data_IF_955322940593
#
_entry.id   IF_955322940593
#
_cell.length_a   1.000
_cell.length_b   1.000
_cell.length_c   1.000
_cell.angle_alpha   90.00
_cell.angle_beta   90.00
_cell.angle_gamma   90.00
#
_symmetry.space_group_name_H-M   'P 1'
#
loop_
_entity.id
_entity.type
_entity.pdbx_description
1 polymer ?
#
# COMPACT_ATOMS: atom_id res chain seq x y z
N UNK A 1 -44.21 64.45 20.20
CA UNK A 1 -43.67 64.15 19.49
C UNK A 1 -42.20 63.73 20.08
N UNK A 2 -42.40 63.19 21.10
CA UNK A 2 -41.64 62.06 21.51
C UNK A 2 -41.62 60.66 21.47
N UNK A 3 -42.05 59.92 20.94
CA UNK A 3 -42.44 58.17 20.67
C UNK A 3 -42.44 57.62 19.37
N UNK A 4 -41.88 58.56 18.45
CA UNK A 4 -41.83 57.71 17.06
C UNK A 4 -40.08 57.46 17.16
N UNK A 5 -39.06 58.40 18.01
CA UNK A 5 -37.83 58.02 17.95
C UNK A 5 -37.15 56.99 18.52
N UNK A 6 -37.84 55.78 19.16
CA UNK A 6 -37.81 54.78 19.62
C UNK A 6 -38.05 53.46 19.47
N UNK A 7 -38.73 53.59 18.33
CA UNK A 7 -39.07 52.34 17.39
C UNK A 7 -38.04 52.02 15.96
N UNK A 8 -37.72 53.02 15.76
CA UNK A 8 -36.18 53.51 14.58
C UNK A 8 -34.91 52.60 15.36
N UNK A 9 -34.66 52.75 16.36
CA UNK A 9 -33.33 51.74 16.62
C UNK A 9 -33.50 50.39 17.20
N UNK A 10 -34.16 49.70 17.26
CA UNK A 10 -34.77 48.19 17.35
C UNK A 10 -34.76 47.50 16.16
N UNK A 11 -34.76 47.81 14.80
CA UNK A 11 -34.30 47.39 13.88
C UNK A 11 -33.11 47.22 12.96
N UNK A 12 -32.31 47.49 13.26
CA UNK A 12 -30.72 47.58 13.02
C UNK A 12 -30.28 46.17 13.61
N UNK A 13 -30.60 45.60 14.50
CA UNK A 13 -29.93 44.87 15.63
C UNK A 13 -29.85 43.54 14.81
N UNK A 14 -30.63 42.71 14.07
CA UNK A 14 -30.86 41.71 13.26
C UNK A 14 -30.40 41.54 12.18
N UNK A 15 -29.54 41.99 11.98
CA UNK A 15 -29.07 41.40 9.91
C UNK A 15 -27.41 41.17 9.92
N UNK A 16 -26.84 40.72 10.90
CA UNK A 16 -25.50 40.49 11.70
C UNK A 16 -25.53 38.50 11.81
N UNK A 17 -26.30 37.49 11.61
CA UNK A 17 -26.00 36.34 11.59
C UNK A 17 -26.21 35.49 10.37
N UNK A 18 -25.53 36.12 9.52
CA UNK A 18 -25.28 34.91 8.14
C UNK A 18 -24.35 33.91 8.81
N UNK A 19 -24.40 33.09 9.69
CA UNK A 19 -23.76 32.00 9.79
C UNK A 19 -23.30 31.35 8.69
N UNK A 20 -22.09 31.61 7.89
CA UNK A 20 -21.58 30.97 6.91
C UNK A 20 -21.97 28.94 7.11
N UNK A 21 -23.19 28.79 6.45
CA UNK A 21 -23.10 26.99 6.59
C UNK A 21 -22.07 26.88 5.33
N UNK A 22 -20.78 26.43 5.94
CA UNK A 22 -19.44 25.48 5.16
C UNK A 22 -20.74 24.36 4.67
N UNK A 23 -21.40 24.72 3.50
CA UNK A 23 -22.08 23.33 2.61
C UNK A 23 -20.47 22.65 2.48
N UNK A 24 -20.17 21.32 3.36
CA UNK A 24 -19.33 20.26 3.05
C UNK A 24 -19.75 19.95 1.94
N UNK A 25 -19.71 20.42 1.02
CA UNK A 25 -19.74 19.19 -0.71
C UNK A 25 -18.83 18.05 -0.36
N UNK A 26 -19.76 17.22 -0.30
CA UNK A 26 -19.80 15.92 -0.15
C UNK A 26 -19.66 15.40 -1.81
N UNK A 27 -18.65 15.42 -2.49
CA UNK A 27 -18.64 14.94 -3.73
C UNK A 27 -18.87 13.46 -3.84
N UNK A 28 -20.11 13.04 -4.29
CA UNK A 28 -20.91 11.89 -3.97
C UNK A 28 -19.83 10.76 -5.45
N UNK A 29 -18.90 11.14 -5.63
CA UNK A 29 -17.75 10.20 -6.71
C UNK A 29 -16.38 9.99 -5.53
N UNK A 30 -16.54 10.57 -4.28
CA UNK A 30 -15.54 10.23 -3.26
C UNK A 30 -15.63 8.36 -2.69
N UNK A 31 -14.94 7.76 -3.69
CA UNK A 31 -14.92 6.11 -4.02
C UNK A 31 -13.71 6.24 -3.03
N UNK A 32 -14.45 5.30 -1.75
CA UNK A 32 -13.73 5.17 -0.57
C UNK A 32 -12.58 3.71 -1.37
N UNK A 33 -11.91 3.99 -1.54
CA UNK A 33 -11.13 3.16 -1.91
C UNK A 33 -10.78 1.78 -1.18
N UNK A 34 -10.88 0.20 -1.78
CA UNK A 34 -11.25 -1.01 -1.29
C UNK A 34 -9.99 -1.20 -0.77
N UNK A 35 -9.99 -1.65 0.71
CA UNK A 35 -8.42 -2.44 0.80
C UNK A 35 -8.66 -3.58 -0.09
N UNK A 36 -7.70 -4.36 -0.24
CA UNK A 36 -7.47 -5.38 -1.01
C UNK A 36 -6.35 -6.44 -0.68
N UNK A 37 -6.43 -7.60 -0.34
CA UNK A 37 -5.31 -8.30 -0.38
C UNK A 37 -5.28 -9.17 -1.51
N UNK A 38 -3.86 -9.66 -2.04
CA UNK A 38 -3.23 -10.43 -2.84
C UNK A 38 -2.77 -11.28 -2.52
N UNK A 39 -2.36 -12.67 -3.18
CA UNK A 39 -1.06 -13.44 -3.05
C UNK A 39 -0.47 -14.01 -4.52
N UNK A 40 0.31 -13.76 -4.12
CA UNK A 40 1.20 -14.51 -5.18
C UNK A 40 2.26 -15.63 -4.57
N UNK A 41 1.74 -17.03 -4.45
CA UNK A 41 2.16 -18.15 -4.28
C UNK A 41 3.57 -19.06 -5.09
N UNK A 42 4.23 -18.80 -4.68
CA UNK A 42 5.56 -19.74 -5.17
C UNK A 42 6.04 -19.33 -6.61
N UNK A 43 6.26 -17.98 -6.55
CA UNK A 43 6.33 -16.83 -7.49
C UNK A 43 8.52 -17.15 -7.63
N UNK A 44 8.85 -17.38 -8.61
CA UNK A 44 10.29 -17.14 -8.85
C UNK A 44 10.77 -16.09 -9.70
N UNK A 45 11.39 -15.19 -9.21
CA UNK A 45 12.03 -14.05 -9.67
C UNK A 45 12.96 -14.20 -10.29
N UNK A 46 12.40 -14.14 -11.88
CA UNK A 46 13.81 -14.29 -13.21
C UNK A 46 13.64 -13.27 -14.11
N UNK A 47 13.67 -12.23 -14.08
CA UNK A 47 13.46 -11.64 -14.90
C UNK A 47 14.64 -10.62 -14.79
N UNK A 48 15.62 -10.62 -15.55
CA UNK A 48 16.95 -9.99 -14.76
C UNK A 48 16.81 -8.46 -15.47
N UNK A 49 17.30 -7.62 -14.36
CA UNK A 49 17.40 -6.17 -14.32
C UNK A 49 18.59 -5.93 -14.84
N UNK A 50 19.54 -6.10 -14.08
CA UNK A 50 20.97 -5.86 -14.38
C UNK A 50 21.71 -7.12 -13.90
N UNK A 51 23.31 -7.25 -13.55
CA UNK A 51 23.91 -8.54 -12.91
C UNK A 51 23.40 -8.73 -11.50
N UNK A 52 22.89 -7.68 -10.36
CA UNK A 52 22.75 -8.13 -9.15
C UNK A 52 21.11 -7.93 -9.28
N UNK A 53 20.57 -7.72 -9.84
CA UNK A 53 18.82 -7.80 -9.70
C UNK A 53 18.31 -8.62 -10.66
N UNK A 54 17.40 -9.67 -9.90
CA UNK A 54 15.62 -9.80 -10.30
C UNK A 54 15.25 -9.94 -10.33
N UNK A 55 13.74 -9.69 -11.17
CA UNK A 55 12.36 -9.19 -10.52
C UNK A 55 11.57 -10.31 -11.27
N UNK A 56 10.27 -10.09 -10.89
CA UNK A 56 9.00 -10.56 -11.28
C UNK A 56 8.06 -9.18 -11.38
N UNK A 57 7.09 -8.76 -12.50
CA UNK A 57 6.06 -8.07 -12.22
C UNK A 57 4.62 -8.57 -12.33
N UNK A 58 3.60 -7.93 -11.54
CA UNK A 58 2.49 -8.82 -11.45
C UNK A 58 0.99 -7.68 -11.92
N UNK A 59 0.05 -7.90 -12.54
CA UNK A 59 -0.84 -7.29 -13.27
C UNK A 59 -2.15 -6.89 -11.97
N UNK A 60 -2.38 -5.67 -11.51
CA UNK A 60 -3.81 -5.43 -10.86
C UNK A 60 -4.90 -5.95 -11.53
N UNK A 61 -5.93 -6.59 -11.09
CA UNK A 61 -7.10 -7.17 -12.04
C UNK A 61 -7.72 -5.68 -12.53
N UNK A 62 -8.30 -5.18 -11.51
CA UNK A 62 -8.57 -3.56 -11.72
C UNK A 62 -7.18 -2.49 -11.76
N UNK A 63 -6.89 -1.10 -11.65
CA UNK A 63 -6.34 -0.72 -11.67
C UNK A 63 -6.85 0.76 -10.62
N UNK A 64 -5.66 0.17 -9.53
CA UNK A 64 -5.48 0.96 -7.97
C UNK A 64 -5.84 2.38 -8.43
N UNK A 65 -6.30 3.54 -7.32
CA UNK A 65 -6.50 4.56 -7.41
C UNK A 65 -4.81 5.29 -7.03
N UNK A 66 -4.79 6.55 -7.42
CA UNK A 66 -3.74 7.12 -7.66
C UNK A 66 -3.17 7.65 -6.16
N UNK A 67 -4.29 8.00 -5.33
CA UNK A 67 -4.47 8.00 -4.12
C UNK A 67 -3.78 6.57 -3.07
N UNK A 68 -3.74 5.39 -3.74
CA UNK A 68 -3.57 4.21 -3.22
C UNK A 68 -2.41 3.71 -2.36
N UNK A 69 -2.01 3.57 -1.64
CA UNK A 69 -1.06 3.00 -1.03
C UNK A 69 -0.86 1.03 -1.44
N UNK A 70 0.50 0.77 -1.65
CA UNK A 70 0.89 -0.55 -1.87
C UNK A 70 1.66 -1.01 -0.48
N UNK A 71 1.70 -2.25 0.11
CA UNK A 71 2.21 -2.77 1.08
C UNK A 71 2.50 -4.34 0.52
N UNK A 72 3.66 -5.04 0.22
CA UNK A 72 4.22 -5.87 0.42
C UNK A 72 5.15 -6.86 1.30
N UNK A 73 4.65 -8.05 1.73
CA UNK A 73 4.91 -8.89 2.86
C UNK A 73 5.34 -10.00 2.21
N UNK A 74 6.83 -10.24 2.19
CA UNK A 74 7.15 -11.96 2.22
C UNK A 74 7.13 -12.74 2.96
N UNK A 75 6.80 -14.28 2.53
CA UNK A 75 6.54 -14.91 3.31
C UNK A 75 7.97 -15.75 4.18
N UNK A 76 8.15 -16.36 5.03
CA UNK A 76 9.63 -16.36 5.87
C UNK A 76 9.27 -18.05 6.58
N UNK A 77 8.20 -18.88 5.90
CA UNK A 77 7.97 -20.04 6.26
C UNK A 77 7.15 -20.60 7.84
N UNK A 78 7.08 -18.89 8.71
CA UNK A 78 6.42 -18.62 9.82
C UNK A 78 5.95 -17.82 9.91
N UNK A 79 6.39 -16.35 8.98
CA UNK A 79 5.82 -15.27 9.18
C UNK A 79 5.85 -13.94 8.05
N UNK A 80 5.25 -13.68 8.01
CA UNK A 80 4.92 -11.92 6.88
C UNK A 80 6.00 -10.91 7.36
N UNK A 81 7.09 -10.74 6.81
CA UNK A 81 7.94 -9.35 6.85
C UNK A 81 7.63 -8.12 5.75
N UNK A 82 7.43 -7.22 5.82
CA UNK A 82 7.50 -6.27 5.48
C UNK A 82 8.28 -6.40 4.24
N UNK A 83 8.49 -5.61 3.09
CA UNK A 83 9.76 -5.62 1.69
C UNK A 83 9.62 -3.19 2.27
N UNK A 84 10.58 -3.06 1.93
CA UNK A 84 12.01 -3.61 1.81
C UNK A 84 12.77 -4.37 3.12
N UNK A 85 13.34 -5.54 2.62
CA UNK A 85 14.13 -5.98 3.65
C UNK A 85 15.11 -6.32 3.16
N UNK A 86 16.31 -6.53 4.16
CA UNK A 86 17.90 -7.39 3.49
C UNK A 86 18.18 -8.62 4.82
N UNK A 87 19.13 -9.01 4.35
CA UNK A 87 19.37 -10.73 5.14
C UNK A 87 21.11 -9.79 4.66
N UNK A 88 21.49 -10.43 5.81
CA UNK A 88 22.91 -10.88 5.54
C UNK A 88 23.49 -12.45 5.76
N UNK A 89 24.00 -12.31 4.56
CA UNK A 89 24.36 -14.18 3.82
C UNK A 89 26.13 -14.45 4.44
N UNK A 90 26.38 -13.23 5.40
CA UNK A 90 27.85 -13.98 6.25
C UNK A 90 28.80 -13.38 5.31
N UNK A 91 30.57 -13.16 5.67
CA UNK A 91 31.32 -12.05 4.60
C UNK A 91 31.31 -11.24 4.25
N UNK A 92 29.94 -10.00 4.75
CA UNK A 92 29.74 -8.99 4.26
C UNK A 92 28.53 -8.99 3.07
N UNK A 93 28.22 -9.75 2.32
CA UNK A 93 27.50 -10.30 1.43
C UNK A 93 25.63 -10.12 2.13
N UNK A 94 25.28 -9.29 1.26
CA UNK A 94 23.63 -8.82 1.44
C UNK A 94 23.09 -10.02 0.49
N UNK A 95 21.77 -10.10 0.90
CA UNK A 95 20.31 -9.77 -0.12
C UNK A 95 19.25 -8.69 0.25
N UNK A 96 18.42 -8.45 -0.63
CA UNK A 96 17.67 -7.31 0.06
C UNK A 96 16.92 -7.50 -1.79
N UNK A 97 15.10 -7.27 -0.90
CA UNK A 97 13.61 -7.60 -1.30
C UNK A 97 13.77 -5.79 -1.34
N UNK A 98 12.70 -5.12 -2.47
CA UNK A 98 11.80 -4.38 -2.76
C UNK A 98 11.26 -4.39 -3.47
N UNK A 99 10.66 -2.83 -3.76
CA UNK A 99 9.35 -3.28 -4.51
C UNK A 99 9.31 -2.00 -5.07
N UNK A 100 8.40 -1.73 -6.07
CA UNK A 100 7.61 -0.50 -6.54
C UNK A 100 6.65 -0.89 -7.34
N UNK A 101 5.58 0.22 -7.57
CA UNK A 101 4.20 -0.09 -8.11
C UNK A 101 3.53 0.73 -9.07
N UNK A 102 2.89 0.61 -9.72
CA UNK A 102 1.72 1.48 -10.56
C UNK A 102 0.50 1.52 -10.20
N UNK A 103 -0.27 2.01 -10.47
CA UNK A 103 -1.91 2.00 -10.58
C UNK A 103 -2.22 1.02 -11.45
N UNK A 104 -1.36 -0.48 -12.14
CA UNK A 104 -1.70 -1.27 -12.98
C UNK A 104 -1.12 -2.58 -12.62
N UNK A 105 0.34 -2.31 -11.92
CA UNK A 105 1.53 -3.75 -11.40
C UNK A 105 1.81 -3.15 -10.35
N UNK A 106 2.34 -4.05 -9.95
CA UNK A 106 3.46 -4.21 -8.45
C UNK A 106 4.24 -4.94 -9.34
N UNK A 107 6.25 -4.71 -9.14
CA UNK A 107 7.01 -5.36 -8.97
C UNK A 107 8.14 -5.65 -7.56
N UNK A 108 8.08 -6.17 -7.90
CA UNK A 108 9.45 -7.02 -6.33
C UNK A 108 10.85 -7.48 -7.07
N UNK A 109 11.35 -6.87 -6.52
CA UNK A 109 12.84 -7.59 -6.87
C UNK A 109 13.66 -7.79 -5.93
N UNK A 110 14.68 -8.55 -6.52
CA UNK A 110 15.45 -9.41 -5.64
C UNK A 110 17.04 -9.01 -5.87
N UNK A 111 17.68 -7.98 -4.89
CA UNK A 111 19.48 -7.82 -5.37
C UNK A 111 20.08 -8.20 -4.42
N UNK A 112 21.29 -8.62 -5.18
CA UNK A 112 22.59 -8.81 -4.18
C UNK A 112 23.39 -7.46 -4.16
N UNK A 113 24.69 -8.06 -3.10
CA UNK A 113 25.48 -7.01 -3.21
C UNK A 113 26.58 -7.79 -3.84
N UNK A 114 26.17 -9.17 -4.41
CA UNK A 114 27.59 -9.54 -5.86
C UNK A 114 27.07 -9.71 -6.83
N UNK A 115 27.52 -10.46 -8.15
CA UNK A 115 26.63 -10.86 -9.07
C UNK A 115 25.95 -12.11 -8.86
N UNK A 116 24.29 -12.15 -9.10
CA UNK A 116 23.59 -12.67 -8.66
C UNK A 116 23.36 -14.13 -9.12
N UNK A 117 23.80 -14.10 -10.34
CA UNK A 117 24.46 -15.51 -10.90
C UNK A 117 25.17 -16.55 -10.13
N UNK A 118 26.03 -16.06 -8.52
CA UNK A 118 27.16 -16.39 -8.18
C UNK A 118 26.54 -17.03 -6.82
N UNK A 119 25.20 -16.77 -6.73
CA UNK A 119 24.14 -17.76 -5.70
C UNK A 119 24.49 -18.85 -5.88
N UNK A 120 24.68 -19.65 -4.12
CA UNK A 120 24.43 -21.18 -4.15
C UNK A 120 23.17 -21.55 -4.39
N UNK A 121 23.21 -22.76 -4.82
CA UNK A 121 21.81 -23.40 -4.58
C UNK A 121 20.71 -23.59 -3.81
N UNK A 122 21.49 -23.32 -2.50
CA UNK A 122 20.78 -23.22 -1.15
C UNK A 122 20.59 -21.06 -1.42
N UNK A 123 21.43 -20.61 -1.70
CA UNK A 123 20.41 -19.32 -1.31
C UNK A 123 19.62 -18.57 -2.42
N UNK A 124 19.72 -19.18 -4.02
CA UNK A 124 18.94 -19.26 -5.10
C UNK A 124 17.44 -20.13 -4.03
N UNK A 125 17.71 -21.43 -3.50
CA UNK A 125 16.07 -21.54 -3.79
C UNK A 125 15.66 -21.04 -2.09
N UNK A 126 16.50 -20.24 -1.07
CA UNK A 126 15.64 -20.03 -0.11
C UNK A 126 15.28 -18.20 -0.56
N UNK A 127 15.92 -17.39 -1.50
CA UNK A 127 15.73 -15.94 -1.79
C UNK A 127 15.16 -15.73 -2.99
N UNK A 128 15.31 -16.94 -4.16
CA UNK A 128 14.51 -16.27 -5.18
C UNK A 128 13.97 -17.08 -5.89
N UNK A 129 13.83 -18.57 -5.59
CA UNK A 129 13.32 -19.68 -6.41
C UNK A 129 11.63 -19.99 -5.54
N UNK A 130 10.37 -19.83 -5.97
CA UNK A 130 9.13 -19.87 -5.26
C UNK A 130 8.71 -19.61 -3.99
N UNK A 131 9.17 -17.99 -4.27
CA UNK A 131 8.46 -17.43 -3.10
C UNK A 131 7.42 -17.18 -3.02
N UNK A 132 6.73 -16.46 -2.21
CA UNK A 132 5.05 -15.97 -1.48
C UNK A 132 5.40 -14.76 -1.02
N UNK A 133 4.37 -14.02 -1.45
CA UNK A 133 4.38 -12.79 -1.55
C UNK A 133 2.73 -12.18 -1.28
N UNK A 134 2.63 -11.37 0.03
CA UNK A 134 1.03 -10.68 -0.02
C UNK A 134 1.20 -9.27 -0.53
N UNK A 135 0.57 -8.71 -1.65
CA UNK A 135 -0.02 -7.52 -2.03
C UNK A 135 -1.01 -7.05 -1.21
N UNK A 136 -0.82 -5.78 -0.27
CA UNK A 136 -1.97 -5.36 0.16
C UNK A 136 -2.13 -3.83 -0.13
N UNK A 137 -3.30 -3.37 -0.80
CA UNK A 137 -3.78 -2.14 -1.28
C UNK A 137 -4.32 -1.40 0.09
N UNK A 138 -3.52 -0.34 0.23
CA UNK A 138 -4.09 0.77 1.46
C UNK A 138 -4.76 1.82 0.98
N UNK A 139 -6.04 2.04 1.07
CA UNK A 139 -6.91 3.61 0.08
C UNK A 139 -5.87 4.24 1.14
N UNK A 140 -5.92 5.85 0.02
CA UNK A 140 -5.79 7.00 0.07
C UNK A 140 -6.15 7.29 1.34
N UNK A 141 -7.22 7.29 1.36
CA UNK A 141 -8.02 7.54 2.89
C UNK A 141 -7.78 7.11 3.75
N UNK A 142 -7.20 6.17 4.33
CA UNK A 142 -7.09 5.28 5.74
C UNK A 142 -5.68 6.24 6.50
N UNK A 143 -6.86 6.72 7.94
CA UNK A 143 -6.22 7.79 8.44
C UNK A 143 -5.55 6.82 9.93
N UNK A 144 -5.65 5.54 9.90
CA UNK A 144 -5.60 4.64 11.54
C UNK A 144 -3.60 5.07 11.38
N UNK A 145 -3.19 5.30 12.62
CA UNK A 145 -1.80 4.97 13.07
C UNK A 145 -1.71 3.70 13.48
N UNK A 146 -1.24 2.53 12.37
CA UNK A 146 -0.41 1.34 12.90
C UNK A 146 0.75 1.12 12.61
N UNK A 147 1.17 0.43 13.20
CA UNK A 147 2.47 -0.11 12.34
C UNK A 147 2.19 -1.33 11.32
N UNK A 148 2.77 -0.54 10.03
CA UNK A 148 2.49 -1.75 8.58
C UNK A 148 3.64 -2.45 8.52
N UNK A 149 4.50 -2.98 9.82
CA UNK A 149 5.36 -4.46 9.85
C UNK A 149 4.98 -5.30 10.51
N UNK A 150 3.88 -4.98 11.36
CA UNK A 150 2.96 -6.09 11.82
C UNK A 150 1.92 -6.69 10.62
N UNK A 151 1.79 -7.48 10.21
CA UNK A 151 0.82 -7.80 9.54
C UNK A 151 -0.36 -8.47 10.01
N UNK A 152 -0.31 -8.59 11.18
CA UNK A 152 -1.95 -9.24 12.00
C UNK A 152 -2.52 -7.94 11.95
N UNK A 153 -1.93 -6.73 12.66
CA UNK A 153 -2.50 -5.77 12.68
C UNK A 153 -3.05 -4.72 11.40
N UNK A 154 -2.06 -4.81 10.11
CA UNK A 154 -2.33 -4.01 9.20
C UNK A 154 -3.71 -4.76 8.37
N UNK A 155 -3.45 -6.27 8.29
CA UNK A 155 -4.59 -7.28 7.80
C UNK A 155 -5.98 -6.90 9.01
N UNK A 156 -6.01 -6.92 10.29
CA UNK A 156 -7.49 -6.41 10.95
C UNK A 156 -7.23 -4.60 11.02
N UNK A 157 -6.96 -4.07 10.81
CA UNK A 157 -6.71 -2.28 10.60
C UNK A 157 -7.42 -2.31 9.57
N UNK A 158 -7.02 -3.15 8.58
CA UNK A 158 -7.65 -2.65 6.99
C UNK A 158 -9.31 -3.31 6.94
N UNK A 159 -9.68 -4.47 7.98
CA UNK A 159 -10.48 -5.39 7.93
C UNK A 159 -10.74 -6.48 6.69
N UNK A 160 -9.43 -6.74 6.48
CA UNK A 160 -9.50 -7.49 5.60
C UNK A 160 -9.41 -9.23 5.86
N UNK A 161 -9.60 -9.43 7.58
CA UNK A 161 -9.39 -10.76 7.84
C UNK A 161 -9.93 -12.07 7.59
N UNK A 162 -11.36 -11.90 6.34
CA UNK A 162 -11.84 -12.52 6.11
C UNK A 162 -12.10 -12.20 4.29
N UNK A 163 -11.51 -11.79 3.91
CA UNK A 163 -11.29 -11.07 2.46
C UNK A 163 -10.66 -12.20 1.91
N UNK A 164 -11.57 -12.78 0.55
CA UNK A 164 -10.85 -13.85 -0.16
C UNK A 164 -9.77 -13.36 -0.83
N UNK A 165 -8.80 -14.39 -0.37
CA UNK A 165 -7.16 -14.18 -1.66
C UNK A 165 -7.42 -14.25 -2.53
N UNK A 166 -7.23 -13.84 -3.31
CA UNK A 166 -6.76 -13.26 -5.07
C UNK A 166 -5.48 -13.51 -5.58
N UNK A 167 -5.47 -13.82 -6.48
CA UNK A 167 -4.38 -13.77 -7.10
C UNK A 167 -4.19 -12.64 -8.43
N UNK A 168 -2.73 -12.43 -8.41
CA UNK A 168 -2.58 -11.34 -9.88
C UNK A 168 -1.62 -12.56 -10.89
N UNK A 169 -1.67 -11.37 -11.73
CA UNK A 169 -1.36 -11.94 -13.18
C UNK A 169 -0.32 -12.15 -12.95
N UNK A 170 0.69 -12.74 -13.40
CA UNK A 170 2.55 -12.46 -13.70
C UNK A 170 2.24 -11.54 -15.40
N UNK A 171 3.35 -10.75 -15.15
CA UNK A 171 3.34 -10.02 -16.44
C UNK A 171 4.31 -10.65 -17.83
N UNK A 172 3.59 -11.08 -18.57
CA UNK A 172 4.64 -11.93 -19.34
C UNK A 172 5.59 -10.99 -20.82
#
# INVERSE_FOLDING_TARGET
MKKIALLLTAFIGLTALQSCTIEEYYDENYYEGYSQVFELPNETLSTPEDAFTYSGTWNFTTPIYDSDNVLVYRWQGNSWTLVPVSYNLGGGDMIKYDYDFTRYDVKVYVSTSFPINELTNAEYNEFVYRQTFRVVVVPGGFQQKINFSDYNATISALGLENAPLKTLQLKK
#
